data_IF_184122800652
#
_entry.id   IF_184122800652
#
_cell.length_a   1.000
_cell.length_b   1.000
_cell.length_c   1.000
_cell.angle_alpha   90.00
_cell.angle_beta   90.00
_cell.angle_gamma   90.00
#
_symmetry.space_group_name_H-M   'P 1'
#
loop_
_entity.id
_entity.type
_entity.pdbx_description
1 polymer ?
#
# COMPACT_ATOMS: atom_id res chain seq x y z
N UNK A 1 -75.67 52.66 14.78
CA UNK A 1 -75.14 53.36 14.39
C UNK A 1 -73.70 53.37 14.21
N UNK A 2 -73.22 52.90 12.84
CA UNK A 2 -72.61 53.30 11.94
C UNK A 2 -71.44 54.12 12.17
N UNK A 3 -70.26 53.78 11.57
CA UNK A 3 -69.93 53.69 9.89
C UNK A 3 -68.86 52.66 9.89
N UNK A 4 -69.08 51.99 9.00
CA UNK A 4 -67.87 51.33 8.17
C UNK A 4 -67.56 52.36 7.02
N UNK A 5 -66.43 52.12 7.07
CA UNK A 5 -64.96 52.89 5.96
C UNK A 5 -64.39 52.07 5.40
N UNK A 6 -63.98 51.46 3.60
CA UNK A 6 -63.02 50.23 3.52
C UNK A 6 -61.84 51.04 3.02
N UNK A 7 -60.72 50.19 3.81
CA UNK A 7 -59.32 50.25 2.77
C UNK A 7 -58.77 49.10 2.54
N UNK A 8 -58.75 49.11 1.55
CA UNK A 8 -57.72 48.24 0.14
C UNK A 8 -57.12 46.84 0.18
N UNK A 9 -57.29 46.06 -0.11
CA UNK A 9 -56.13 44.90 0.28
C UNK A 9 -55.21 44.92 -0.17
N UNK A 10 -54.28 44.84 0.48
CA UNK A 10 -52.37 45.42 0.25
C UNK A 10 -52.22 43.57 -0.81
N UNK A 11 -51.40 44.10 -1.55
CA UNK A 11 -50.78 42.96 -2.59
C UNK A 11 -49.76 41.54 -1.67
N UNK A 12 -50.38 40.34 -2.28
CA UNK A 12 -49.71 39.06 -1.92
C UNK A 12 -48.31 39.30 -1.96
N UNK A 13 -47.62 39.32 -0.93
CA UNK A 13 -46.06 38.80 -0.44
C UNK A 13 -45.39 37.53 -1.99
N UNK A 14 -44.60 38.57 -1.98
CA UNK A 14 -44.17 37.11 -2.91
C UNK A 14 -42.91 35.99 -2.74
N UNK A 15 -42.50 34.89 -3.51
CA UNK A 15 -41.97 33.93 -2.55
C UNK A 15 -40.59 34.18 -2.54
N UNK A 16 -39.92 33.83 -1.36
CA UNK A 16 -39.12 33.91 -0.41
C UNK A 16 -38.12 32.97 -1.62
N UNK A 17 -36.91 33.10 -1.15
CA UNK A 17 -35.81 32.65 -2.12
C UNK A 17 -35.44 31.22 -2.19
N UNK A 18 -35.70 30.52 -3.31
CA UNK A 18 -35.70 29.39 -3.37
C UNK A 18 -34.04 28.31 -2.89
N UNK A 19 -33.80 27.04 -2.50
CA UNK A 19 -32.91 26.44 -1.98
C UNK A 19 -31.98 26.24 -3.08
N UNK A 20 -30.82 26.63 -3.20
CA UNK A 20 -29.87 26.34 -4.19
C UNK A 20 -29.49 24.84 -4.43
N UNK A 21 -30.39 24.01 -5.06
CA UNK A 21 -29.62 23.09 -5.81
C UNK A 21 -28.65 23.20 -6.26
N UNK A 22 -27.76 22.75 -5.63
CA UNK A 22 -26.59 22.13 -5.92
C UNK A 22 -26.18 21.30 -7.61
N UNK A 23 -26.04 21.37 -8.87
CA UNK A 23 -26.14 20.06 -9.82
C UNK A 23 -25.58 19.14 -9.49
N UNK A 24 -26.39 18.12 -9.09
CA UNK A 24 -25.29 16.95 -9.02
C UNK A 24 -25.68 16.21 -11.00
N UNK A 25 -24.87 15.08 -10.78
CA UNK A 25 -23.62 14.95 -12.34
C UNK A 25 -25.03 13.96 -12.81
N UNK A 26 -25.71 14.09 -13.41
CA UNK A 26 -26.44 13.81 -14.43
C UNK A 26 -27.26 14.53 -15.31
N UNK A 27 -26.47 15.34 -16.24
CA UNK A 27 -27.46 16.19 -17.31
C UNK A 27 -25.96 16.84 -18.12
N UNK A 28 -25.93 16.33 -19.31
CA UNK A 28 -24.79 16.81 -20.37
C UNK A 28 -24.15 15.65 -21.72
N UNK A 29 -24.51 15.56 -22.34
CA UNK A 29 -24.36 14.70 -23.58
C UNK A 29 -25.67 14.06 -24.29
N UNK A 30 -26.05 15.39 -25.30
CA UNK A 30 -26.73 15.06 -26.30
C UNK A 30 -26.97 16.58 -26.78
N UNK A 31 -26.60 16.97 -28.18
CA UNK A 31 -26.45 16.38 -29.31
C UNK A 31 -25.99 17.43 -30.20
N UNK A 32 -24.97 17.28 -31.29
CA UNK A 32 -24.80 18.10 -32.61
C UNK A 32 -24.14 17.26 -34.06
N UNK A 33 -25.15 16.98 -35.04
CA UNK A 33 -24.80 16.17 -35.86
C UNK A 33 -24.85 17.55 -36.89
N UNK A 34 -23.59 17.17 -37.74
CA UNK A 34 -23.77 17.42 -39.53
C UNK A 34 -23.07 19.03 -39.65
N UNK A 35 -22.12 18.84 -40.70
CA UNK A 35 -21.83 19.62 -41.72
C UNK A 35 -20.54 18.62 -42.70
N UNK A 36 -21.21 18.41 -43.53
CA UNK A 36 -20.14 17.11 -44.32
C UNK A 36 -18.54 18.23 -45.25
N UNK A 37 -17.58 17.40 -45.07
CA UNK A 37 -16.71 17.53 -46.35
C UNK A 37 -15.58 16.19 -46.15
N UNK A 38 -15.31 15.25 -47.46
CA UNK A 38 -14.54 14.10 -47.14
C UNK A 38 -13.14 14.80 -47.55
N UNK A 39 -12.29 14.16 -46.59
CA UNK A 39 -10.52 14.21 -47.42
C UNK A 39 -9.96 13.56 -46.24
N UNK A 40 -9.01 12.69 -46.48
CA UNK A 40 -8.39 11.37 -46.11
C UNK A 40 -7.60 11.37 -45.08
N UNK A 41 -7.40 10.19 -44.44
CA UNK A 41 -6.58 9.93 -43.28
C UNK A 41 -5.06 10.04 -43.30
N UNK A 42 -4.80 10.50 -41.80
CA UNK A 42 -4.18 10.53 -40.86
C UNK A 42 -3.75 10.33 -39.39
N UNK A 43 -3.25 8.71 -39.43
CA UNK A 43 -3.98 7.98 -38.04
C UNK A 43 -2.78 9.00 -36.78
N UNK A 44 -3.68 9.11 -35.95
CA UNK A 44 -2.27 9.04 -34.26
C UNK A 44 -3.36 8.35 -33.08
N UNK A 45 -3.10 7.90 -32.35
CA UNK A 45 -3.68 7.29 -31.12
C UNK A 45 -4.71 7.90 -30.35
N UNK A 46 -6.36 6.72 -30.33
CA UNK A 46 -7.18 7.05 -28.98
C UNK A 46 -7.37 5.78 -29.05
N UNK A 47 -6.53 5.51 -27.73
CA UNK A 47 -7.01 4.31 -26.80
C UNK A 47 -8.13 4.54 -25.79
N UNK A 48 -9.41 4.42 -26.81
CA UNK A 48 -10.45 4.02 -25.60
C UNK A 48 -10.50 3.12 -24.62
N UNK A 49 -10.86 2.68 -23.58
CA UNK A 49 -10.86 1.82 -22.99
C UNK A 49 -12.52 0.99 -22.76
N UNK A 50 -12.64 1.02 -23.94
CA UNK A 50 -13.82 -0.05 -23.49
C UNK A 50 -13.53 -1.46 -23.64
N UNK A 51 -13.52 -2.08 -22.27
CA UNK A 51 -13.49 -3.47 -22.04
C UNK A 51 -14.94 -3.76 -21.47
N UNK A 52 -15.36 -4.81 -22.33
CA UNK A 52 -17.01 -5.75 -22.12
C UNK A 52 -16.41 -6.39 -20.85
N UNK A 53 -17.57 -6.16 -19.99
CA UNK A 53 -17.80 -6.46 -18.43
C UNK A 53 -17.48 -7.88 -18.80
N UNK A 54 -16.93 -9.07 -18.79
CA UNK A 54 -17.50 -10.48 -18.65
C UNK A 54 -18.00 -11.28 -17.49
N UNK A 55 -19.52 -11.35 -18.19
CA UNK A 55 -20.43 -12.31 -16.64
C UNK A 55 -19.84 -13.45 -16.78
N UNK A 56 -19.86 -13.87 -15.68
CA UNK A 56 -19.33 -15.46 -15.32
C UNK A 56 -20.03 -15.48 -14.23
N UNK A 57 -20.93 -16.56 -14.24
CA UNK A 57 -22.04 -17.21 -13.00
C UNK A 57 -21.54 -18.08 -12.06
N UNK A 58 -21.49 -17.26 -10.87
CA UNK A 58 -21.43 -17.35 -9.16
C UNK A 58 -21.37 -16.04 -9.08
N UNK A 59 -22.03 -15.12 -8.67
CA UNK A 59 -22.09 -13.70 -8.21
C UNK A 59 -21.58 -13.66 -6.26
N UNK A 60 -20.27 -13.91 -6.35
CA UNK A 60 -19.70 -12.73 -5.68
C UNK A 60 -18.23 -12.33 -5.58
N UNK A 61 -18.45 -10.89 -6.68
CA UNK A 61 -17.25 -10.21 -6.89
C UNK A 61 -16.59 -9.72 -5.70
N UNK A 62 -15.64 -10.05 -5.26
CA UNK A 62 -14.32 -9.84 -4.28
C UNK A 62 -13.91 -8.89 -4.38
N UNK A 63 -14.06 -7.57 -3.31
CA UNK A 63 -13.70 -6.08 -3.59
C UNK A 63 -12.52 -6.01 -4.04
N UNK A 64 -12.04 -5.47 -5.02
CA UNK A 64 -10.71 -4.92 -5.61
C UNK A 64 -10.02 -4.94 -4.55
N UNK A 65 -8.74 -5.04 -4.64
CA UNK A 65 -7.58 -4.30 -3.81
C UNK A 65 -8.26 -2.76 -3.82
N UNK A 66 -8.47 -2.38 -1.91
CA UNK A 66 -9.04 -1.02 -1.98
C UNK A 66 -8.80 0.08 -2.77
N UNK A 67 -9.46 0.35 -4.21
CA UNK A 67 -8.98 2.09 -4.58
C UNK A 67 -9.00 2.94 -3.27
N UNK A 68 -7.72 3.81 -3.19
CA UNK A 68 -7.73 4.99 -1.92
C UNK A 68 -9.01 5.63 -2.47
N UNK A 69 -10.31 4.86 -1.37
CA UNK A 69 -11.47 5.91 -1.40
C UNK A 69 -11.21 6.60 -0.34
N UNK A 70 -10.98 7.89 0.23
CA UNK A 70 -11.01 8.90 1.18
C UNK A 70 -9.29 8.71 1.70
N UNK A 71 -8.59 7.95 1.48
CA UNK A 71 -7.34 8.08 2.48
C UNK A 71 -7.50 7.30 4.19
N UNK A 72 -8.24 7.00 4.38
CA UNK A 72 -8.80 6.86 6.02
C UNK A 72 -8.11 4.96 6.21
N UNK A 73 -7.94 4.40 5.29
CA UNK A 73 -7.57 3.00 5.84
C UNK A 73 -6.59 2.81 5.17
N UNK A 74 -5.07 2.31 6.02
CA UNK A 74 -4.28 1.83 6.08
C UNK A 74 -3.75 0.47 5.65
N UNK A 75 -2.65 -0.03 4.81
CA UNK A 75 -2.91 -1.32 5.35
C UNK A 75 -2.61 -1.93 6.44
N UNK A 76 -3.62 -3.07 6.57
CA UNK A 76 -3.35 -3.66 7.92
C UNK A 76 -1.84 -4.17 8.65
N UNK A 77 -0.83 -4.42 9.74
CA UNK A 77 -0.10 -5.07 9.66
C UNK A 77 -0.69 -6.36 10.20
N UNK A 78 0.71 -7.08 10.21
CA UNK A 78 0.67 -8.50 10.76
C UNK A 78 1.95 -9.50 11.28
N UNK A 79 1.94 -10.56 11.84
CA UNK A 79 2.98 -10.60 12.46
C UNK A 79 3.86 -10.84 11.20
N UNK A 80 5.06 -10.81 11.54
CA UNK A 80 6.31 -11.47 10.85
C UNK A 80 6.76 -12.39 10.66
N UNK A 81 5.95 -13.51 11.21
CA UNK A 81 6.51 -15.06 11.40
C UNK A 81 7.95 -15.62 11.46
N UNK A 82 8.28 -16.60 11.52
CA UNK A 82 9.46 -17.04 11.52
C UNK A 82 10.45 -17.06 11.13
N UNK A 83 9.93 -16.90 9.76
CA UNK A 83 11.39 -16.92 8.62
C UNK A 83 11.85 -15.60 7.91
N UNK A 84 11.34 -14.43 8.84
CA UNK A 84 12.14 -13.66 8.04
C UNK A 84 14.03 -13.48 8.50
N UNK A 85 14.52 -12.57 7.04
CA UNK A 85 16.11 -12.78 7.53
C UNK A 85 16.52 -10.96 7.00
N UNK A 86 17.01 -10.16 8.06
CA UNK A 86 17.45 -9.21 7.17
C UNK A 86 18.74 -9.42 6.70
N UNK A 87 19.13 -8.18 6.23
CA UNK A 87 19.90 -7.82 5.07
C UNK A 87 19.88 -8.43 3.33
N UNK A 88 18.35 -8.70 3.32
CA UNK A 88 18.28 -9.22 1.86
C UNK A 88 18.94 -8.13 0.65
N UNK A 89 19.12 -8.96 -0.23
CA UNK A 89 19.56 -8.10 -1.57
C UNK A 89 18.56 -7.30 -2.08
N UNK A 90 19.42 -6.03 -2.52
CA UNK A 90 18.32 -5.25 -3.44
C UNK A 90 18.49 -5.86 -4.70
N UNK A 91 17.15 -6.16 -5.38
CA UNK A 91 16.41 -6.58 -6.75
C UNK A 91 14.58 -6.71 -6.40
N UNK A 92 14.58 -6.60 -7.53
CA UNK A 92 13.11 -6.52 -7.80
C UNK A 92 12.67 -7.95 -8.58
N UNK A 93 13.70 -8.78 -9.04
CA UNK A 93 13.42 -9.98 -9.80
C UNK A 93 13.96 -11.25 -8.60
N UNK A 94 13.14 -12.33 -7.39
CA UNK A 94 13.61 -13.12 -6.53
C UNK A 94 13.61 -14.72 -6.91
N UNK A 95 13.12 -14.61 -8.00
CA UNK A 95 13.82 -16.05 -8.98
C UNK A 95 14.65 -16.65 -9.11
N UNK A 96 15.30 -17.81 -8.27
CA UNK A 96 16.41 -18.59 -8.40
C UNK A 96 16.85 -18.79 -10.01
N UNK A 97 17.63 -18.87 -10.64
CA UNK A 97 17.98 -19.52 -11.58
C UNK A 97 17.76 -20.98 -11.83
N UNK A 98 16.76 -21.59 -12.57
CA UNK A 98 16.28 -22.95 -12.91
C UNK A 98 15.23 -23.04 -11.67
N UNK A 99 14.84 -22.26 -10.82
CA UNK A 99 13.65 -22.29 -10.03
C UNK A 99 12.32 -22.71 -10.94
N UNK A 100 11.68 -24.19 -10.34
CA UNK A 100 10.58 -24.51 -10.24
C UNK A 100 9.58 -23.15 -9.94
N UNK A 101 8.22 -23.76 -10.19
CA UNK A 101 7.00 -22.89 -9.80
C UNK A 101 6.82 -21.84 -10.88
N UNK A 102 5.20 -21.80 -10.93
CA UNK A 102 4.34 -20.80 -11.93
C UNK A 102 4.88 -19.53 -11.70
N UNK A 103 5.43 -19.26 -12.82
CA UNK A 103 5.88 -17.62 -12.61
C UNK A 103 4.92 -16.15 -12.15
N UNK A 104 5.06 -15.42 -11.73
CA UNK A 104 4.16 -14.31 -10.69
C UNK A 104 4.52 -12.72 -10.74
N UNK A 105 4.65 -11.82 -11.18
CA UNK A 105 4.82 -10.46 -11.51
C UNK A 105 3.74 -9.97 -10.35
N UNK A 106 4.34 -9.34 -9.54
CA UNK A 106 3.34 -8.27 -8.30
C UNK A 106 3.64 -7.09 -8.44
N UNK A 107 2.66 -6.05 -8.66
CA UNK A 107 2.94 -4.88 -9.18
C UNK A 107 1.90 -3.91 -8.13
N UNK A 108 2.25 -2.64 -8.31
CA UNK A 108 1.14 -1.86 -7.86
C UNK A 108 1.94 -0.57 -7.08
N UNK A 109 1.29 0.39 -6.51
CA UNK A 109 1.86 1.37 -5.96
C UNK A 109 1.98 1.68 -4.85
N UNK A 110 2.77 2.50 -3.99
CA UNK A 110 2.70 2.80 -2.29
C UNK A 110 1.74 4.48 -2.69
N UNK A 111 0.81 4.66 -1.76
CA UNK A 111 0.02 5.62 -1.46
C UNK A 111 0.86 6.29 -0.14
N UNK A 112 0.38 7.66 0.31
CA UNK A 112 0.24 8.00 1.57
C UNK A 112 -1.28 8.55 1.73
N UNK A 113 -1.51 9.07 2.84
CA UNK A 113 -2.65 9.56 3.17
C UNK A 113 -2.96 10.37 1.55
N UNK A 114 -4.50 10.29 1.77
CA UNK A 114 -4.88 11.31 0.77
C UNK A 114 -4.83 11.13 -0.84
N UNK A 115 -4.52 9.79 -1.09
CA UNK A 115 -3.89 9.06 -2.04
C UNK A 115 -2.58 9.30 -3.02
N UNK A 116 -1.51 10.33 -2.10
CA UNK A 116 -0.82 10.65 -2.39
C UNK A 116 0.49 9.97 -2.69
N UNK A 117 1.01 9.59 -3.98
CA UNK A 117 1.83 8.39 -4.29
C UNK A 117 2.85 8.76 -3.84
N UNK A 118 4.02 7.46 -3.05
CA UNK A 118 5.17 7.76 -2.02
C UNK A 118 6.37 7.02 -3.10
N UNK A 119 7.64 8.16 -2.91
CA UNK A 119 8.67 7.81 -4.01
C UNK A 119 9.86 7.12 -2.92
N UNK A 120 10.89 6.27 -3.00
CA UNK A 120 11.71 6.07 -2.27
C UNK A 120 11.20 5.04 -0.81
N UNK A 121 9.78 4.32 -0.94
CA UNK A 121 9.85 3.45 -0.30
C UNK A 121 10.31 2.64 0.12
N UNK A 122 10.86 1.73 1.08
CA UNK A 122 11.28 0.49 1.00
C UNK A 122 10.34 -0.46 1.17
N UNK A 123 10.18 -1.81 0.23
CA UNK A 123 9.63 -3.11 0.60
C UNK A 123 10.61 -4.24 0.38
N UNK A 124 10.71 -4.35 1.34
CA UNK A 124 11.28 -5.62 1.53
C UNK A 124 10.64 -7.04 1.39
N UNK A 125 10.81 -8.10 0.72
CA UNK A 125 9.63 -9.04 0.04
C UNK A 125 10.78 -10.36 0.31
N UNK A 126 9.79 -10.97 1.52
CA UNK A 126 10.12 -12.51 1.25
C UNK A 126 9.04 -13.74 1.62
N UNK A 127 9.18 -15.00 0.98
CA UNK A 127 8.54 -15.85 0.75
C UNK A 127 8.84 -17.44 0.81
N UNK A 128 8.34 -18.63 0.75
CA UNK A 128 8.75 -19.44 0.58
C UNK A 128 8.41 -20.14 -1.25
N UNK A 129 9.38 -20.76 -1.53
CA UNK A 129 9.68 -21.13 -2.77
C UNK A 129 8.45 -22.69 -3.04
N UNK A 130 8.18 -23.02 -4.15
CA UNK A 130 6.84 -23.09 -4.61
C UNK A 130 6.22 -24.84 -3.96
N UNK A 131 7.19 -25.48 -2.96
CA UNK A 131 7.00 -26.69 -2.11
C UNK A 131 6.79 -25.57 -0.93
N UNK A 132 6.67 -24.79 -0.41
CA UNK A 132 6.34 -24.37 0.56
C UNK A 132 7.47 -24.30 1.65
N UNK A 133 9.37 -23.94 1.57
CA UNK A 133 10.13 -24.00 2.20
C UNK A 133 10.56 -22.60 1.85
N UNK A 134 10.65 -21.96 3.25
CA UNK A 134 11.64 -20.90 3.22
C UNK A 134 13.42 -21.34 3.41
N UNK A 135 13.92 -20.48 3.21
CA UNK A 135 15.91 -20.58 2.40
C UNK A 135 16.17 -19.68 4.04
N UNK A 136 16.24 -20.35 4.69
CA UNK A 136 17.16 -20.00 6.25
C UNK A 136 18.78 -19.95 6.21
N UNK A 137 19.00 -20.73 4.79
CA UNK A 137 20.70 -20.77 4.78
C UNK A 137 21.53 -19.33 4.04
N UNK A 138 20.72 -19.37 3.12
CA UNK A 138 20.62 -18.42 1.99
C UNK A 138 19.59 -17.33 1.93
N UNK A 139 19.61 -16.85 0.68
CA UNK A 139 19.14 -15.65 0.56
C UNK A 139 17.77 -15.06 -0.92
N UNK A 140 17.74 -17.03 -1.16
CA UNK A 140 16.54 -17.65 -2.25
C UNK A 140 15.15 -16.93 -1.65
N UNK A 141 14.46 -16.04 -2.97
CA UNK A 141 13.28 -15.73 -2.69
C UNK A 141 12.97 -14.77 -1.60
N UNK A 142 14.04 -13.66 -1.55
CA UNK A 142 14.12 -12.41 -0.52
C UNK A 142 14.79 -11.69 -1.10
N UNK A 143 14.05 -10.15 -1.07
CA UNK A 143 14.80 -9.02 -1.88
C UNK A 143 14.02 -8.02 -1.47
N UNK A 144 14.95 -6.58 -1.25
CA UNK A 144 14.28 -5.83 -1.48
C UNK A 144 14.59 -4.58 -2.36
N UNK A 145 13.55 -3.73 -2.74
CA UNK A 145 13.10 -3.07 -3.51
C UNK A 145 13.19 -1.31 -2.70
N UNK A 146 12.94 -0.48 -3.53
CA UNK A 146 12.25 1.31 -3.51
C UNK A 146 11.44 1.70 -4.47
N UNK A 147 10.50 2.55 -3.92
CA UNK A 147 9.01 2.44 -5.33
C UNK A 147 9.56 3.73 -5.98
N UNK A 148 9.66 3.77 -7.29
CA UNK A 148 10.07 4.74 -8.44
C UNK A 148 9.11 6.32 -7.80
N UNK A 149 9.38 7.51 -8.44
CA UNK A 149 9.06 8.43 -8.47
C UNK A 149 7.73 8.82 -8.52
N UNK A 150 6.83 7.67 -9.07
CA UNK A 150 5.51 7.56 -9.36
C UNK A 150 4.79 6.61 -7.84
N UNK A 151 5.60 6.61 -7.04
CA UNK A 151 5.24 5.38 -6.24
C UNK A 151 4.69 3.83 -7.02
N UNK A 152 5.69 3.52 -8.03
CA UNK A 152 5.17 1.92 -8.62
C UNK A 152 6.53 1.39 -7.97
N UNK A 153 6.05 -0.06 -7.52
CA UNK A 153 7.03 -0.67 -7.37
C UNK A 153 7.07 -2.48 -8.37
N UNK A 154 7.29 -2.94 -8.86
CA UNK A 154 7.34 -4.50 -9.42
C UNK A 154 8.13 -5.30 -8.56
N UNK A 155 7.86 -6.58 -8.64
CA UNK A 155 8.43 -7.92 -7.82
C UNK A 155 8.33 -9.11 -8.96
N UNK A 156 9.03 -9.50 -9.48
CA UNK A 156 9.14 -10.63 -10.08
C UNK A 156 9.52 -11.98 -9.44
N UNK A 157 8.57 -12.98 -9.25
CA UNK A 157 8.80 -14.07 -8.35
C UNK A 157 8.44 -14.97 -8.78
N UNK A 158 7.67 -16.28 -7.84
CA UNK A 158 6.93 -17.64 -8.38
C UNK A 158 5.85 -17.43 -7.67
N UNK A 159 4.73 -17.86 -7.98
CA UNK A 159 3.96 -18.52 -6.94
C UNK A 159 3.79 -19.51 -5.29
N UNK A 160 3.89 -18.71 -4.21
CA UNK A 160 5.47 -19.76 -3.49
C UNK A 160 4.30 -21.12 -2.78
N UNK A 161 4.53 -22.09 -2.52
CA UNK A 161 3.65 -23.29 -1.69
C UNK A 161 3.13 -22.85 -0.80
N UNK A 162 2.26 -23.59 -0.45
CA UNK A 162 1.70 -24.15 1.06
C UNK A 162 2.57 -24.32 1.83
N UNK A 163 2.67 -23.63 3.19
CA UNK A 163 3.40 -24.26 4.02
C UNK A 163 2.41 -24.70 5.59
N UNK A 164 2.79 -25.07 6.39
CA UNK A 164 1.92 -26.56 7.39
C UNK A 164 0.90 -25.36 8.49
N UNK A 165 -0.14 -25.31 8.29
CA UNK A 165 -1.32 -24.38 9.09
C UNK A 165 -1.80 -22.95 8.42
N UNK A 166 -0.70 -22.45 7.25
CA UNK A 166 -1.01 -21.34 6.66
C UNK A 166 -1.94 -21.57 5.30
N UNK A 167 -2.51 -20.37 4.60
CA UNK A 167 -2.80 -20.11 3.32
C UNK A 167 -1.48 -19.58 2.49
N UNK A 168 -1.72 -19.58 1.39
CA UNK A 168 -0.75 -18.85 0.44
C UNK A 168 -0.09 -17.24 1.08
N UNK A 169 0.51 -16.96 0.97
CA UNK A 169 1.01 -15.53 1.31
C UNK A 169 1.95 -15.23 0.77
N UNK A 170 2.71 -14.03 0.54
CA UNK A 170 3.83 -13.22 0.28
C UNK A 170 3.89 -12.41 1.55
N UNK A 171 5.31 -12.47 2.00
CA UNK A 171 5.69 -11.36 3.05
C UNK A 171 6.14 -10.05 2.45
N UNK A 172 6.09 -8.98 3.14
CA UNK A 172 6.70 -7.70 3.18
C UNK A 172 6.47 -6.90 4.24
N UNK A 173 7.85 -6.18 4.39
CA UNK A 173 8.25 -4.91 5.17
C UNK A 173 7.82 -3.67 4.07
N UNK A 174 7.08 -2.38 4.82
CA UNK A 174 6.84 -1.56 3.73
C UNK A 174 7.41 0.01 5.04
N UNK A 175 8.23 0.75 4.24
CA UNK A 175 8.78 1.59 5.07
C UNK A 175 8.77 2.90 4.14
N UNK A 176 8.04 3.76 4.33
CA UNK A 176 8.50 5.41 3.84
C UNK A 176 9.84 5.89 4.39
N UNK A 177 10.11 6.62 3.66
CA UNK A 177 11.26 7.18 4.31
C UNK A 177 11.33 7.97 5.73
N UNK A 178 12.23 7.61 6.86
CA UNK A 178 12.15 8.05 7.82
C UNK A 178 11.03 7.92 8.81
N UNK A 179 9.95 7.06 8.08
CA UNK A 179 8.97 6.23 8.95
C UNK A 179 9.31 4.82 9.53
N UNK A 180 8.22 4.59 10.44
CA UNK A 180 8.36 2.72 11.16
C UNK A 180 7.98 1.93 9.78
N UNK A 181 8.29 0.61 10.08
CA UNK A 181 8.19 -0.61 9.32
C UNK A 181 6.77 -0.73 9.44
N UNK A 182 5.64 -0.87 8.57
CA UNK A 182 4.72 -2.09 8.47
C UNK A 182 5.28 -3.43 8.02
N UNK A 183 5.08 -4.13 8.88
CA UNK A 183 5.35 -6.06 8.57
C UNK A 183 4.14 -6.16 8.24
N UNK A 184 3.56 -6.57 7.06
CA UNK A 184 2.30 -7.64 6.59
C UNK A 184 2.62 -8.21 6.17
N UNK A 185 1.34 -9.25 5.46
CA UNK A 185 1.69 -10.35 4.15
C UNK A 185 0.38 -9.97 3.34
N UNK A 186 0.47 -11.02 1.85
CA UNK A 186 -0.45 -10.76 0.75
C UNK A 186 -0.60 -11.85 0.80
N UNK A 187 -2.20 -11.74 0.29
CA UNK A 187 -2.81 -12.78 0.25
C UNK A 187 -3.54 -13.12 -0.97
N UNK A 188 -3.43 -14.77 -1.56
CA UNK A 188 -4.13 -15.27 -2.76
C UNK A 188 -5.78 -15.22 -2.95
N UNK A 189 -6.06 -14.59 -3.90
CA UNK A 189 -7.78 -15.16 -4.26
C UNK A 189 -8.14 -16.79 -4.17
N UNK A 190 -8.98 -17.21 -4.12
CA UNK A 190 -9.71 -18.36 -4.31
C UNK A 190 -9.02 -19.53 -3.34
N UNK A 191 -7.65 -19.36 -2.96
CA UNK A 191 -7.35 -20.28 -2.14
C UNK A 191 -8.44 -21.08 -0.59
N UNK A 192 -8.19 -22.32 -0.64
CA UNK A 192 -8.98 -22.76 0.12
C UNK A 192 -8.72 -22.83 1.44
N UNK A 193 -7.40 -22.51 2.09
CA UNK A 193 -7.31 -22.25 3.60
C UNK A 193 -7.09 -20.78 4.11
N UNK A 194 -7.66 -19.88 2.70
CA UNK A 194 -8.70 -18.51 3.51
C UNK A 194 -9.65 -18.45 4.38
N UNK A 195 -10.24 -19.97 4.57
CA UNK A 195 -11.40 -19.90 5.63
C UNK A 195 -11.06 -20.83 6.78
N UNK A 196 -9.87 -21.33 6.98
CA UNK A 196 -9.32 -22.03 8.24
C UNK A 196 -8.22 -21.48 8.86
N UNK A 197 -7.67 -20.58 7.95
CA UNK A 197 -6.40 -19.60 8.26
C UNK A 197 -6.36 -17.99 9.30
N UNK A 198 -6.45 -18.11 10.66
CA UNK A 198 -6.90 -17.11 11.35
C UNK A 198 -6.09 -15.78 10.88
N UNK A 199 -4.82 -15.85 10.54
CA UNK A 199 -4.55 -14.69 10.09
C UNK A 199 -4.57 -13.82 8.60
N UNK A 200 -5.84 -14.38 7.83
CA UNK A 200 -6.54 -14.43 6.54
C UNK A 200 -6.96 -12.96 6.39
N UNK A 201 -7.16 -12.00 5.92
CA UNK A 201 -7.05 -10.74 5.70
C UNK A 201 -7.75 -10.42 4.53
N UNK A 202 -9.14 -10.41 3.97
CA UNK A 202 -9.43 -9.65 2.71
C UNK A 202 -8.95 -8.70 2.34
N UNK A 203 -8.70 -7.62 3.34
CA UNK A 203 -7.67 -6.13 2.97
C UNK A 203 -6.38 -6.39 2.44
N UNK A 204 -5.87 -7.59 2.67
CA UNK A 204 -4.94 -8.10 2.60
C UNK A 204 -4.46 -8.43 0.89
N UNK A 205 -5.47 -8.76 0.45
CA UNK A 205 -6.24 -9.97 -0.94
C UNK A 205 -5.75 -9.01 -2.36
N UNK A 206 -4.22 -9.59 -3.11
CA UNK A 206 -3.74 -9.03 -3.90
C UNK A 206 -4.81 -9.83 -5.38
N UNK A 207 -5.49 -8.68 -5.89
CA UNK A 207 -5.76 -9.16 -7.34
C UNK A 207 -5.23 -9.81 -8.47
N UNK A 208 -5.37 -11.57 -8.85
CA UNK A 208 -4.61 -12.02 -9.62
C UNK A 208 -5.13 -12.63 -10.67
N UNK A 209 -4.92 -12.49 -11.96
CA UNK A 209 -4.85 -13.05 -13.03
C UNK A 209 -3.91 -13.96 -13.91
N UNK A 210 -4.39 -14.53 -14.87
CA UNK A 210 -3.49 -15.44 -15.51
C UNK A 210 -2.72 -14.57 -16.93
N UNK A 211 -1.76 -14.68 -17.08
CA UNK A 211 -0.91 -13.98 -17.82
C UNK A 211 0.34 -14.85 -18.62
N UNK A 212 0.37 -15.22 -20.21
CA UNK A 212 1.29 -15.85 -20.68
C UNK A 212 2.00 -16.96 -20.25
N UNK A 213 1.08 -18.21 -19.39
CA UNK A 213 1.80 -19.30 -19.13
C UNK A 213 2.06 -19.23 -17.17
N UNK A 214 2.11 -17.76 -16.95
CA UNK A 214 2.05 -17.29 -15.61
C UNK A 214 1.09 -16.82 -15.35
N UNK A 215 1.52 -15.80 -13.91
CA UNK A 215 0.18 -14.75 -12.79
C UNK A 215 0.81 -13.15 -13.43
N UNK A 216 -0.40 -12.84 -13.15
CA UNK A 216 0.13 -11.53 -12.97
C UNK A 216 -0.79 -11.14 -11.67
N UNK A 217 -0.03 -10.12 -10.62
CA UNK A 217 -0.92 -9.81 -9.47
C UNK A 217 -0.78 -8.56 -9.29
N UNK A 218 -1.72 -7.59 -8.69
CA UNK A 218 -2.05 -6.29 -8.13
C UNK A 218 -1.96 -5.99 -6.64
N UNK A 219 -1.53 -5.05 -5.68
CA UNK A 219 -1.61 -4.81 -4.98
C UNK A 219 -0.95 -3.51 -4.55
N UNK A 220 -2.01 -2.33 -4.03
CA UNK A 220 -1.40 -1.04 -3.77
C UNK A 220 -1.55 -0.98 -2.10
N UNK A 221 -0.02 -0.37 -1.86
CA UNK A 221 0.08 0.27 0.03
C UNK A 221 -0.61 1.22 0.42
N UNK A 222 -0.79 1.39 1.52
CA UNK A 222 -1.28 2.54 2.04
C UNK A 222 -0.53 2.71 3.01
N UNK A 223 0.45 3.64 3.43
CA UNK A 223 1.56 3.74 4.44
C UNK A 223 0.51 5.22 4.95
N UNK A 224 0.36 5.17 6.61
CA UNK A 224 -0.08 6.34 7.40
C UNK A 224 0.41 7.20 7.45
N UNK A 225 1.09 7.96 6.18
CA UNK A 225 2.23 9.13 5.90
C UNK A 225 1.64 10.22 5.49
N UNK A 226 1.43 11.63 5.79
CA UNK A 226 0.88 12.54 5.15
C UNK A 226 2.28 12.97 3.36
N UNK A 227 1.29 13.21 2.18
CA UNK A 227 1.72 13.28 1.34
C UNK A 227 2.59 13.99 0.64
N UNK A 228 4.03 14.78 1.87
CA UNK A 228 4.56 15.81 1.45
C UNK A 228 5.87 14.99 0.38
N UNK A 229 6.75 15.52 -0.13
CA UNK A 229 8.07 15.38 -0.64
C UNK A 229 8.55 15.27 0.70
N UNK A 230 9.43 14.26 0.85
CA UNK A 230 9.87 13.68 2.25
C UNK A 230 10.77 15.28 2.65
N UNK A 231 10.91 15.77 3.97
CA UNK A 231 12.05 17.26 4.25
C UNK A 231 13.18 17.23 3.90
N UNK A 232 13.83 17.92 3.24
CA UNK A 232 15.04 18.40 3.13
C UNK A 232 15.84 18.25 4.44
N UNK A 233 16.74 17.45 4.61
CA UNK A 233 17.54 17.48 5.41
C UNK A 233 18.09 18.77 6.44
N UNK A 234 17.08 19.64 6.69
CA UNK A 234 18.35 20.67 7.84
C UNK A 234 17.22 21.05 8.85
N UNK A 235 17.23 20.11 9.78
CA UNK A 235 17.94 21.00 11.30
C UNK A 235 17.93 19.81 12.33
N UNK A 236 19.08 19.88 12.91
CA UNK A 236 19.36 18.70 14.05
C UNK A 236 18.72 19.29 14.92
N UNK A 237 17.92 18.25 15.93
CA UNK A 237 17.39 18.42 16.99
C UNK A 237 18.53 18.55 17.97
N UNK A 238 18.32 19.78 18.98
CA UNK A 238 19.32 19.92 19.93
C UNK A 238 19.03 19.44 21.00
N UNK A 239 20.20 18.39 21.86
CA UNK A 239 20.35 18.09 22.74
C UNK A 239 19.86 16.50 23.04
N UNK A 240 20.57 15.21 23.19
CA UNK A 240 20.45 14.17 23.52
C UNK A 240 20.45 13.43 24.60
N UNK A 241 18.97 12.34 24.95
CA UNK A 241 18.74 11.52 25.58
C UNK A 241 20.05 10.59 25.95
N UNK A 242 20.62 10.74 26.34
CA UNK A 242 21.87 9.89 26.73
C UNK A 242 21.79 8.83 27.86
N UNK A 243 22.34 7.77 27.69
CA UNK A 243 21.58 6.59 28.86
C UNK A 243 21.98 4.82 28.53
N UNK A 244 21.45 3.87 29.55
CA UNK A 244 22.06 2.54 28.82
C UNK A 244 20.74 2.32 28.12
N UNK A 245 20.68 1.53 26.72
CA UNK A 245 19.79 0.52 26.39
C UNK A 245 18.96 -0.09 27.18
N UNK A 246 17.82 -0.14 27.28
CA UNK A 246 16.74 -0.63 28.41
C UNK A 246 15.60 -1.57 27.47
N UNK A 247 15.48 -2.75 27.80
CA UNK A 247 14.40 -3.48 27.39
C UNK A 247 12.83 -2.50 27.59
N UNK A 248 12.15 -2.51 26.89
CA UNK A 248 10.82 -2.18 26.79
C UNK A 248 10.58 -0.64 26.66
N UNK A 249 11.53 -0.08 26.67
CA UNK A 249 11.59 1.28 26.38
C UNK A 249 11.78 1.93 24.87
N UNK A 250 10.74 3.02 24.57
CA UNK A 250 10.39 3.54 23.14
C UNK A 250 11.67 4.29 23.34
N UNK A 251 12.23 4.00 21.89
CA UNK A 251 13.77 4.63 21.55
C UNK A 251 12.88 5.91 20.12
N UNK A 252 13.71 6.91 19.69
CA UNK A 252 13.19 7.18 18.88
C UNK A 252 14.70 7.50 17.88
N UNK A 253 14.36 7.84 16.69
CA UNK A 253 15.44 7.81 15.42
C UNK A 253 16.16 8.92 16.28
N UNK A 254 17.56 8.73 15.86
CA UNK A 254 18.73 9.81 16.27
C UNK A 254 19.12 9.12 17.77
N UNK A 255 17.98 9.09 18.69
CA UNK A 255 18.59 8.71 19.79
C UNK A 255 19.79 7.76 20.03
N UNK A 256 20.28 8.59 20.85
CA UNK A 256 21.70 7.26 21.67
C UNK A 256 21.98 6.34 23.04
N UNK A 257 22.11 5.81 22.57
CA UNK A 257 22.59 4.77 23.64
C UNK A 257 23.87 3.91 24.05
N UNK A 258 23.95 3.49 25.58
CA UNK A 258 25.44 2.75 25.03
C UNK A 258 24.50 1.25 25.43
N UNK A 259 25.23 0.07 24.99
CA UNK A 259 25.09 -1.15 25.61
C UNK A 259 26.65 -1.63 25.13
N UNK A 260 26.67 -3.22 26.16
CA UNK A 260 28.00 -3.73 26.02
C UNK A 260 29.28 -2.55 25.82
N UNK A 261 29.32 -1.46 26.70
CA UNK A 261 30.35 -0.55 26.77
C UNK A 261 30.89 0.07 25.12
N UNK A 262 29.35 0.21 24.38
CA UNK A 262 29.69 0.71 22.68
C UNK A 262 28.45 1.50 23.29
N UNK A 263 28.73 2.43 22.26
CA UNK A 263 27.89 3.55 21.96
C UNK A 263 26.93 2.98 20.94
N UNK A 264 25.71 3.33 20.41
CA UNK A 264 24.55 3.09 19.02
C UNK A 264 24.05 4.30 19.27
N UNK A 265 24.08 4.80 17.96
CA UNK A 265 22.89 5.34 17.47
C UNK A 265 21.21 4.73 17.15
N UNK A 266 20.68 4.91 17.31
CA UNK A 266 18.86 4.43 17.22
C UNK A 266 18.84 4.74 15.33
N UNK A 267 18.65 4.43 14.77
CA UNK A 267 18.39 4.35 12.87
C UNK A 267 16.98 4.53 13.34
N UNK A 268 16.16 3.93 13.85
CA UNK A 268 14.65 3.74 13.87
C UNK A 268 13.78 3.89 14.80
N UNK A 269 12.88 4.77 15.12
CA UNK A 269 11.74 4.80 16.25
C UNK A 269 11.02 3.06 16.58
N UNK A 270 11.27 2.99 17.87
CA UNK A 270 10.86 1.45 18.28
C UNK A 270 10.74 1.31 19.54
N UNK A 271 9.96 0.27 19.67
CA UNK A 271 10.17 0.18 21.41
C UNK A 271 10.71 -1.50 21.75
N UNK A 272 11.88 -1.07 22.32
CA UNK A 272 13.14 -2.13 22.33
C UNK A 272 12.13 -3.17 23.10
N UNK A 273 12.69 -4.70 22.93
CA UNK A 273 12.41 -5.60 23.66
C UNK A 273 13.74 -6.92 23.81
N UNK A 274 13.63 -7.51 24.96
CA UNK A 274 14.95 -8.60 25.61
C UNK A 274 15.23 -8.82 24.06
N UNK A 275 16.17 -9.27 23.75
CA UNK A 275 16.90 -10.31 22.91
C UNK A 275 17.07 -8.64 21.17
N UNK A 276 16.38 -7.29 21.49
CA UNK A 276 16.82 -6.29 20.79
C UNK A 276 17.90 -5.61 21.00
N UNK A 277 18.58 -6.28 21.68
CA UNK A 277 20.12 -5.22 22.11
C UNK A 277 20.53 -5.05 20.80
N UNK A 278 21.32 -3.43 20.92
CA UNK A 278 21.77 -3.08 20.02
C UNK A 278 22.63 -3.92 19.31
N UNK A 279 23.62 -4.71 19.18
CA UNK A 279 24.41 -5.51 18.64
C UNK A 279 24.13 -6.51 17.98
N UNK A 280 22.69 -6.88 17.95
CA UNK A 280 21.79 -7.92 17.76
C UNK A 280 21.13 -7.85 16.45
N UNK A 281 20.39 -6.06 16.52
CA UNK A 281 19.37 -5.84 15.34
C UNK A 281 20.09 -4.91 14.94
N UNK A 282 21.35 -4.56 13.73
CA UNK A 282 21.49 -3.67 12.98
C UNK A 282 20.70 -2.75 12.49
N UNK A 283 19.27 -3.48 12.06
CA UNK A 283 18.20 -2.47 11.01
C UNK A 283 18.20 -1.56 12.25
N UNK A 284 17.98 -1.55 13.55
CA UNK A 284 17.58 -0.78 14.49
C UNK A 284 18.63 0.29 15.01
N UNK A 285 19.79 -0.42 15.32
CA UNK A 285 20.90 0.47 15.58
C UNK A 285 22.31 0.52 14.68
N UNK A 286 22.95 1.46 14.62
CA UNK A 286 24.34 1.65 14.68
C UNK A 286 25.17 2.17 15.61
N UNK A 287 26.38 0.96 15.54
CA UNK A 287 27.55 1.16 16.50
C UNK A 287 27.99 2.24 15.95
N UNK A 288 28.01 3.59 16.75
CA UNK A 288 28.84 4.41 16.97
C UNK A 288 30.91 3.92 17.06
N UNK A 289 31.41 4.90 16.53
CA UNK A 289 33.25 4.42 16.48
C UNK A 289 33.62 5.26 18.13
#
# INVERSE_FOLDING_TARGET
MTSDTPTSPAAPDGPGPAPEHGVSRKTLLRAAVAAGAAVPLIATGSIALARDAARTSAGRTLPPTPFCDDGDDPTPDQMEGPYFKPNSPLRTDLVPAGAPGTRLTVSGYVFGRNCVPLSGVLLDFWQADDAGAYDMAGYRFRGHQFTGATGAFTLRTIVPGLYPGRTRHIHVKAQAPGEPVLTTQLYFPGEPRNSTDALFDPALLMNVRGAGGGKEATFDFVLDVDGGPGPDPTDPPTEPPGGTWTAGRSYTAGDRVTYGGSAYLCLQAHTSMTGWEPPHVPALWRREP
#
